data_IF_999430214322
#
_entry.id   IF_999430214322
#
_cell.length_a   1.000
_cell.length_b   1.000
_cell.length_c   1.000
_cell.angle_alpha   90.00
_cell.angle_beta   90.00
_cell.angle_gamma   90.00
#
_symmetry.space_group_name_H-M   'P 1'
#
loop_
_entity.id
_entity.type
_entity.pdbx_description
1 polymer ?
#
# COMPACT_ATOMS: atom_id res chain seq x y z
N UNK A 1 34.36 -3.33 47.44
CA UNK A 1 33.44 -2.43 47.70
C UNK A 1 31.97 -2.82 47.20
N UNK A 2 31.19 -3.46 47.57
CA UNK A 2 30.14 -3.89 46.96
C UNK A 2 29.11 -3.06 48.07
N UNK A 3 28.29 -2.26 46.72
CA UNK A 3 26.70 -1.83 47.45
C UNK A 3 25.40 -2.57 46.18
N UNK A 4 24.72 -2.90 47.37
CA UNK A 4 23.51 -3.22 46.87
C UNK A 4 22.17 -2.38 47.81
N UNK A 5 21.16 -1.97 46.72
CA UNK A 5 20.28 -1.47 47.05
C UNK A 5 19.01 -1.29 46.05
N UNK A 6 17.87 -2.34 45.85
CA UNK A 6 16.84 -2.85 46.37
C UNK A 6 15.76 -2.21 45.61
N UNK A 7 15.58 -3.13 44.62
CA UNK A 7 13.35 -2.86 44.34
C UNK A 7 12.38 -2.87 45.20
N UNK A 8 11.81 -1.93 45.07
CA UNK A 8 10.82 -1.70 46.14
C UNK A 8 9.62 -1.61 45.09
N UNK A 9 8.63 -2.92 45.40
CA UNK A 9 7.39 -3.31 44.29
C UNK A 9 6.42 -2.87 45.44
N UNK A 10 4.87 -2.37 45.60
CA UNK A 10 3.87 -2.39 46.41
C UNK A 10 2.73 -2.39 45.24
N UNK A 11 2.12 -3.39 45.60
CA UNK A 11 0.07 -3.44 45.37
C UNK A 11 -0.86 -2.69 45.45
N UNK A 12 -1.75 -2.22 44.71
CA UNK A 12 -3.13 -1.76 45.56
C UNK A 12 -4.26 -2.72 45.09
N UNK A 13 -4.85 -3.14 45.73
CA UNK A 13 -6.06 -4.02 45.42
C UNK A 13 -7.44 -3.43 45.05
N UNK A 14 -8.04 -4.56 44.03
CA UNK A 14 -9.76 -4.22 44.31
C UNK A 14 -10.21 -4.40 45.51
N UNK A 15 -11.53 -3.00 45.07
CA UNK A 15 -12.36 -3.09 46.54
C UNK A 15 -13.98 -3.30 45.20
N UNK A 16 -14.42 -4.31 45.74
CA UNK A 16 -15.84 -4.02 45.67
C UNK A 16 -16.75 -3.68 46.37
N UNK A 17 -17.86 -3.04 45.99
CA UNK A 17 -18.81 -3.17 47.02
C UNK A 17 -20.41 -2.26 46.38
N UNK A 18 -20.92 -3.52 46.93
CA UNK A 18 -22.56 -2.72 46.31
C UNK A 18 -23.43 -1.83 48.01
N UNK A 19 -24.58 -1.39 47.36
CA UNK A 19 -25.34 -0.74 47.96
C UNK A 19 -26.37 0.84 47.18
N UNK A 20 -27.73 0.13 47.38
CA UNK A 20 -28.47 0.37 46.56
C UNK A 20 -28.91 2.14 47.59
N UNK A 21 -29.31 3.37 47.17
CA UNK A 21 -30.54 4.42 47.68
C UNK A 21 -31.32 4.51 46.25
N UNK A 22 -32.59 5.11 46.88
CA UNK A 22 -33.68 5.14 46.09
C UNK A 22 -33.95 6.67 45.82
N UNK A 23 -34.58 7.15 44.75
CA UNK A 23 -35.66 8.03 44.34
C UNK A 23 -35.76 9.73 44.89
N UNK A 24 -36.86 10.33 44.69
CA UNK A 24 -37.03 10.40 43.13
C UNK A 24 -37.01 12.02 42.50
N UNK A 25 -37.55 11.76 40.87
CA UNK A 25 -38.02 13.24 40.95
C UNK A 25 -37.92 13.31 39.16
N UNK A 26 -38.86 12.89 38.72
CA UNK A 26 -39.28 13.29 37.13
C UNK A 26 -40.93 13.68 37.22
N UNK A 27 -41.34 15.14 36.49
CA UNK A 27 -42.47 15.63 36.11
C UNK A 27 -43.06 15.30 34.89
N UNK A 28 -44.60 14.84 34.73
CA UNK A 28 -44.69 14.25 33.68
C UNK A 28 -45.26 15.44 32.74
N UNK A 29 -45.58 15.07 31.45
CA UNK A 29 -46.34 15.46 30.17
C UNK A 29 -47.45 14.37 29.42
N UNK A 30 -48.40 14.22 29.88
CA UNK A 30 -49.40 13.70 29.10
C UNK A 30 -49.48 14.10 27.73
N UNK A 31 -49.85 12.93 26.69
CA UNK A 31 -51.38 12.18 26.75
C UNK A 31 -51.74 12.45 25.60
N UNK A 32 -52.61 12.06 24.41
CA UNK A 32 -53.05 10.38 24.19
C UNK A 32 -53.74 9.89 23.05
N UNK A 33 -53.52 8.54 22.56
CA UNK A 33 -55.05 8.41 22.08
C UNK A 33 -55.28 7.19 21.10
N UNK A 34 -55.75 6.08 21.23
CA UNK A 34 -56.67 5.53 20.20
C UNK A 34 -56.61 3.83 19.92
N UNK A 35 -56.88 3.17 20.43
CA UNK A 35 -56.77 1.66 20.15
C UNK A 35 -58.35 1.56 19.50
N UNK A 36 -59.18 0.35 18.70
CA UNK A 36 -58.27 -1.10 18.44
C UNK A 36 -58.76 -1.25 17.14
N UNK A 37 -58.21 -2.52 16.26
CA UNK A 37 -59.34 -3.45 15.75
C UNK A 37 -58.69 -5.10 15.84
N UNK A 38 -59.16 -5.98 15.50
CA UNK A 38 -58.98 -7.25 15.65
C UNK A 38 -58.92 -8.45 14.64
N UNK A 39 -58.59 -9.50 14.81
CA UNK A 39 -58.91 -10.91 14.06
C UNK A 39 -58.21 -11.11 13.20
N UNK A 40 -57.76 -12.25 12.57
CA UNK A 40 -57.59 -13.49 13.23
C UNK A 40 -56.76 -14.35 12.27
N UNK A 41 -55.65 -15.41 13.14
CA UNK A 41 -55.66 -16.62 13.63
C UNK A 41 -55.99 -17.66 12.27
N UNK A 42 -55.35 -18.31 11.49
CA UNK A 42 -55.26 -19.92 11.87
C UNK A 42 -53.56 -20.28 11.10
N UNK A 43 -52.92 -21.59 11.71
CA UNK A 43 -52.64 -21.87 12.84
C UNK A 43 -52.05 -23.79 12.27
N UNK A 44 -51.50 -23.78 12.81
CA UNK A 44 -51.11 -25.49 12.86
C UNK A 44 -49.36 -25.67 12.97
N UNK A 45 -48.88 -26.46 13.83
CA UNK A 45 -47.58 -26.75 13.99
C UNK A 45 -47.91 -28.64 14.27
N UNK A 46 -47.01 -29.44 14.82
CA UNK A 46 -45.87 -29.51 14.40
C UNK A 46 -44.85 -30.88 14.59
N UNK A 47 -43.43 -31.00 14.75
CA UNK A 47 -43.22 -32.48 14.99
C UNK A 47 -41.91 -33.05 14.45
N UNK A 48 -40.89 -33.23 15.45
CA UNK A 48 -40.01 -33.90 15.26
C UNK A 48 -38.60 -33.74 15.36
N UNK A 49 -38.04 -34.50 16.52
CA UNK A 49 -36.71 -34.22 17.27
C UNK A 49 -36.20 -35.90 16.97
N UNK A 50 -34.89 -36.30 16.45
CA UNK A 50 -33.93 -36.83 16.57
C UNK A 50 -32.74 -37.29 16.24
N UNK A 51 -31.91 -37.73 17.70
CA UNK A 51 -30.62 -38.04 17.97
C UNK A 51 -29.75 -38.50 16.84
N UNK A 52 -28.64 -38.45 17.25
CA UNK A 52 -27.03 -39.58 17.24
C UNK A 52 -26.58 -40.01 15.94
N UNK A 53 -24.97 -40.52 16.23
CA UNK A 53 -24.63 -41.13 14.98
C UNK A 53 -23.08 -40.70 15.20
N UNK A 54 -22.22 -40.96 15.97
CA UNK A 54 -20.97 -41.10 16.01
C UNK A 54 -20.23 -42.04 14.92
N UNK A 55 -19.81 -41.80 14.45
CA UNK A 55 -18.52 -43.30 13.51
C UNK A 55 -17.34 -42.81 13.30
N UNK A 56 -16.51 -42.85 14.74
CA UNK A 56 -14.72 -43.57 14.77
C UNK A 56 -14.50 -44.60 13.72
N UNK A 57 -13.90 -45.08 13.28
CA UNK A 57 -12.77 -45.92 12.68
C UNK A 57 -11.98 -45.56 12.74
N UNK A 58 -10.68 -46.43 13.02
CA UNK A 58 -9.38 -46.16 13.05
C UNK A 58 -8.71 -47.43 12.12
N UNK A 59 -7.47 -46.82 11.78
CA UNK A 59 -6.39 -48.17 11.49
C UNK A 59 -6.13 -48.39 9.91
N UNK A 60 -4.61 -48.09 9.59
CA UNK A 60 -3.84 -48.74 8.97
C UNK A 60 -2.16 -48.07 8.48
N UNK A 61 -1.68 -48.69 9.34
CA UNK A 61 -0.27 -47.91 9.18
C UNK A 61 0.45 -49.02 7.81
N UNK A 62 0.94 -48.37 7.53
CA UNK A 62 2.26 -49.12 6.06
C UNK A 62 3.01 -48.45 5.47
N UNK A 63 4.53 -48.66 6.69
CA UNK A 63 5.85 -48.06 6.14
C UNK A 63 6.39 -49.06 5.33
N UNK A 64 7.20 -48.47 4.41
CA UNK A 64 8.98 -49.16 3.64
C UNK A 64 9.16 -48.27 3.02
N UNK A 65 9.95 -47.19 2.79
CA UNK A 65 11.41 -48.02 3.10
C UNK A 65 12.09 -48.28 1.59
N UNK A 66 13.31 -47.32 1.49
CA UNK A 66 14.05 -47.68 0.29
C UNK A 66 14.67 -47.51 -0.97
N UNK A 67 15.80 -46.62 -0.99
CA UNK A 67 16.49 -47.36 -2.40
C UNK A 67 17.12 -46.27 -2.91
N UNK A 68 18.62 -45.26 -2.48
CA UNK A 68 19.35 -44.80 -3.29
C UNK A 68 20.70 -45.92 -3.02
N UNK A 69 21.56 -45.93 -3.84
CA UNK A 69 22.61 -44.82 -3.99
C UNK A 69 23.32 -45.43 -5.65
N UNK A 70 23.88 -44.00 -5.84
CA UNK A 70 25.36 -44.22 -5.89
C UNK A 70 26.23 -44.15 -8.12
N UNK A 71 26.63 -43.20 -8.08
CA UNK A 71 28.16 -43.13 -8.54
C UNK A 71 28.41 -43.66 -10.25
N UNK A 72 29.49 -42.57 -11.16
CA UNK A 72 30.19 -43.04 -12.26
C UNK A 72 30.04 -41.62 -13.23
N UNK A 73 31.33 -40.97 -12.61
CA UNK A 73 32.55 -40.53 -13.24
C UNK A 73 33.33 -40.53 -14.15
N UNK A 74 34.10 -39.55 -14.92
CA UNK A 74 34.48 -39.78 -16.02
C UNK A 74 34.98 -38.48 -16.85
N UNK A 75 35.35 -37.22 -16.61
CA UNK A 75 36.82 -37.11 -17.35
C UNK A 75 37.05 -36.17 -18.59
N UNK A 76 37.41 -35.50 -18.96
CA UNK A 76 38.42 -35.24 -20.42
C UNK A 76 38.74 -33.46 -19.91
N UNK A 77 39.64 -33.34 -19.70
CA UNK A 77 40.52 -32.05 -20.11
C UNK A 77 41.47 -31.55 -21.18
N UNK A 78 41.93 -30.55 -21.40
CA UNK A 78 43.25 -29.97 -21.85
C UNK A 78 42.67 -28.38 -22.61
N UNK A 79 43.40 -27.43 -22.40
CA UNK A 79 44.60 -26.97 -21.82
C UNK A 79 45.11 -26.47 -23.37
N UNK A 80 45.93 -24.87 -22.82
CA UNK A 80 46.67 -24.44 -23.68
C UNK A 80 46.60 -23.42 -24.75
N UNK A 81 47.18 -21.96 -24.56
CA UNK A 81 48.18 -21.53 -23.95
C UNK A 81 48.27 -20.14 -24.21
N UNK A 82 48.60 -19.13 -23.49
CA UNK A 82 49.59 -17.36 -23.69
C UNK A 82 50.83 -17.81 -24.40
N UNK A 83 51.20 -16.57 -24.96
CA UNK A 83 52.25 -16.10 -24.73
C UNK A 83 51.79 -14.44 -25.22
N UNK A 84 52.25 -13.49 -24.67
CA UNK A 84 53.22 -12.40 -23.70
C UNK A 84 53.99 -11.80 -24.59
N UNK A 85 54.03 -10.34 -24.02
CA UNK A 85 55.11 -9.50 -23.93
C UNK A 85 54.63 -8.36 -25.04
N UNK A 86 55.09 -6.68 -24.94
CA UNK A 86 55.37 -5.96 -25.49
C UNK A 86 54.82 -5.14 -25.35
N UNK A 87 55.46 -3.79 -24.51
CA UNK A 87 54.95 -2.36 -24.33
C UNK A 87 55.72 -1.77 -25.71
N UNK A 88 54.67 -0.24 -25.49
CA UNK A 88 55.39 0.53 -26.62
C UNK A 88 54.32 1.78 -26.50
N UNK A 89 55.02 3.32 -26.14
CA UNK A 89 54.17 4.19 -26.13
C UNK A 89 54.56 5.13 -27.34
N UNK A 90 53.54 5.80 -28.07
CA UNK A 90 53.54 7.13 -28.69
C UNK A 90 52.03 7.04 -29.38
N UNK A 91 51.57 8.38 -29.26
CA UNK A 91 51.71 9.70 -29.24
C UNK A 91 51.26 10.73 -30.60
N UNK A 92 50.46 11.18 -30.51
CA UNK A 92 50.16 12.46 -31.25
C UNK A 92 49.74 12.10 -33.07
N UNK A 93 48.43 12.56 -33.50
CA UNK A 93 48.54 13.32 -35.30
C UNK A 93 47.47 13.71 -34.86
N UNK A 94 47.93 15.10 -34.07
CA UNK A 94 47.06 16.36 -34.82
C UNK A 94 46.71 15.63 -36.31
N UNK A 95 45.45 16.39 -37.22
CA UNK A 95 45.33 18.16 -37.54
C UNK A 95 43.74 17.77 -38.32
N UNK A 96 42.45 18.48 -37.54
CA UNK A 96 42.03 19.23 -38.77
C UNK A 96 40.68 18.66 -39.17
N UNK A 97 39.46 19.15 -38.40
CA UNK A 97 39.15 19.98 -39.38
C UNK A 97 37.57 19.40 -40.12
N UNK A 98 36.44 20.42 -40.10
CA UNK A 98 35.46 20.62 -41.06
C UNK A 98 34.13 19.73 -40.25
N UNK A 99 32.56 19.96 -40.11
CA UNK A 99 31.32 20.22 -40.50
C UNK A 99 30.69 18.39 -40.53
N UNK A 100 30.21 18.99 -39.73
CA UNK A 100 29.08 17.47 -39.45
C UNK A 100 28.19 18.14 -38.69
N UNK A 101 26.77 19.13 -39.75
CA UNK A 101 25.44 19.26 -38.87
C UNK A 101 25.00 18.77 -37.85
N UNK A 102 25.26 19.39 -36.81
CA UNK A 102 23.64 19.14 -35.85
C UNK A 102 22.21 19.18 -36.32
N UNK A 103 21.30 17.97 -36.70
CA UNK A 103 20.13 17.98 -37.06
C UNK A 103 19.06 18.94 -36.01
N UNK A 104 19.60 20.15 -35.57
CA UNK A 104 18.50 20.72 -34.94
C UNK A 104 17.17 20.01 -35.45
N UNK A 105 16.53 19.28 -35.55
CA UNK A 105 15.25 18.44 -35.54
C UNK A 105 14.35 19.62 -34.38
N UNK A 106 14.18 20.67 -33.93
CA UNK A 106 13.60 21.66 -33.03
C UNK A 106 11.98 20.76 -33.36
N UNK A 107 11.54 20.12 -32.09
CA UNK A 107 10.24 20.75 -31.51
C UNK A 107 10.55 20.73 -30.39
N UNK A 108 9.71 22.44 -30.34
CA UNK A 108 9.48 22.68 -28.87
C UNK A 108 8.85 22.16 -27.68
N UNK A 109 9.31 21.21 -27.38
CA UNK A 109 8.63 20.11 -26.56
C UNK A 109 8.31 20.77 -25.10
N UNK A 110 6.96 20.32 -24.74
CA UNK A 110 6.49 20.31 -23.48
C UNK A 110 7.27 19.40 -23.07
N UNK A 111 8.47 20.02 -21.88
CA UNK A 111 9.49 19.23 -21.27
C UNK A 111 8.91 17.64 -21.09
N UNK A 112 8.90 16.53 -21.74
CA UNK A 112 8.44 15.43 -21.43
C UNK A 112 8.50 14.62 -20.16
N UNK A 113 7.64 14.21 -19.80
CA UNK A 113 7.54 13.74 -18.67
C UNK A 113 7.89 12.38 -18.27
N UNK A 114 8.95 12.27 -17.31
CA UNK A 114 10.08 11.16 -17.70
C UNK A 114 10.00 10.48 -16.32
N UNK A 115 10.23 8.84 -16.02
CA UNK A 115 10.77 8.23 -15.39
C UNK A 115 11.73 8.96 -14.12
N UNK A 116 12.80 9.36 -14.91
CA UNK A 116 13.93 10.26 -13.80
C UNK A 116 13.51 11.63 -13.45
N UNK A 117 12.49 11.96 -13.94
CA UNK A 117 11.68 13.56 -14.04
C UNK A 117 11.27 13.28 -12.35
N UNK A 118 10.35 11.90 -12.20
CA UNK A 118 9.26 11.64 -11.49
C UNK A 118 10.24 11.06 -10.01
N UNK A 119 10.78 10.50 -10.66
CA UNK A 119 11.74 9.71 -9.48
C UNK A 119 12.57 10.69 -8.75
N UNK A 120 13.27 11.53 -9.39
CA UNK A 120 13.87 12.99 -8.78
C UNK A 120 13.13 13.89 -8.13
N UNK A 121 11.76 14.15 -8.39
CA UNK A 121 10.69 14.91 -7.89
C UNK A 121 10.69 14.12 -6.43
N UNK A 122 10.24 12.94 -6.12
CA UNK A 122 10.12 12.24 -4.79
C UNK A 122 10.94 12.30 -3.86
N UNK A 123 12.01 12.28 -4.80
CA UNK A 123 13.45 12.30 -3.78
C UNK A 123 13.71 14.02 -3.36
N UNK A 124 13.48 14.69 -4.33
CA UNK A 124 13.64 16.12 -3.44
C UNK A 124 12.38 16.28 -2.81
N UNK A 125 11.73 15.68 -2.72
CA UNK A 125 10.23 16.25 -1.89
C UNK A 125 10.17 15.40 -0.54
N UNK A 126 10.97 14.35 -0.23
CA UNK A 126 11.11 13.82 0.79
C UNK A 126 12.67 14.44 1.22
N UNK A 127 13.00 14.84 0.57
CA UNK A 127 14.60 15.79 1.16
C UNK A 127 14.11 16.84 2.09
N UNK A 128 13.07 17.99 1.01
CA UNK A 128 12.86 19.04 1.75
C UNK A 128 11.87 18.82 2.69
N UNK A 129 11.08 17.64 3.27
CA UNK A 129 10.06 17.25 4.22
C UNK A 129 10.74 17.04 4.96
N UNK A 130 12.00 16.42 5.34
CA UNK A 130 12.58 16.27 6.40
C UNK A 130 13.24 17.21 6.67
N UNK A 131 14.21 18.17 5.79
CA UNK A 131 14.35 19.56 6.41
C UNK A 131 13.52 20.37 6.77
N UNK A 132 12.45 20.42 6.71
CA UNK A 132 11.09 21.33 6.94
C UNK A 132 11.48 22.59 6.30
N UNK A 133 11.73 22.49 4.60
CA UNK A 133 11.88 23.47 3.87
C UNK A 133 11.85 23.38 2.60
N UNK A 134 10.42 23.59 2.03
CA UNK A 134 9.62 23.91 1.08
C UNK A 134 10.38 24.52 0.41
N UNK A 135 11.52 25.55 0.35
CA UNK A 135 11.68 26.31 -0.71
C UNK A 135 12.90 26.03 -2.12
N UNK A 136 13.14 24.53 -1.64
CA UNK A 136 14.15 23.71 -2.37
C UNK A 136 13.47 23.29 -3.41
N UNK A 137 12.36 22.86 -2.98
CA UNK A 137 11.19 22.14 -4.38
C UNK A 137 11.29 23.20 -5.64
N UNK A 138 10.71 22.75 -6.44
CA UNK A 138 10.45 23.00 -7.46
C UNK A 138 8.61 23.04 -7.70
N UNK A 139 8.07 24.67 -7.07
CA UNK A 139 7.10 24.45 -6.86
C UNK A 139 6.68 25.41 -7.89
N UNK A 140 5.52 24.63 -8.16
CA UNK A 140 4.48 26.17 -9.38
C UNK A 140 3.23 26.70 -8.56
N UNK A 141 3.29 28.47 -9.24
CA UNK A 141 2.41 29.02 -8.22
C UNK A 141 0.69 28.54 -7.84
N UNK A 142 0.20 27.97 -8.63
CA UNK A 142 -0.96 26.59 -8.32
C UNK A 142 -1.04 26.04 -7.68
N UNK A 143 0.46 25.38 -7.06
CA UNK A 143 0.41 24.54 -6.33
C UNK A 143 -0.30 24.45 -5.06
N UNK A 144 -1.35 22.98 -5.00
CA UNK A 144 -2.61 22.58 -3.87
C UNK A 144 -2.13 21.25 -3.56
N UNK A 145 -1.76 21.44 -1.73
CA UNK A 145 -1.45 20.88 -1.25
C UNK A 145 -2.24 19.83 0.02
N UNK A 146 -2.46 18.98 0.14
CA UNK A 146 -3.49 18.36 1.40
C UNK A 146 -2.70 17.31 2.56
N UNK A 147 -2.65 17.68 3.71
CA UNK A 147 -2.73 15.83 4.65
C UNK A 147 -3.51 15.61 5.08
N UNK A 148 -3.86 14.27 5.23
CA UNK A 148 -5.23 13.40 5.49
C UNK A 148 -6.30 14.63 4.80
N UNK A 149 -6.59 14.80 3.33
CA UNK A 149 -7.71 15.34 3.09
C UNK A 149 -7.79 16.45 3.75
N UNK A 150 -7.09 17.59 4.49
CA UNK A 150 -6.75 18.94 4.77
C UNK A 150 -5.94 19.86 3.82
N UNK A 151 -6.82 20.97 3.44
CA UNK A 151 -5.33 21.78 2.42
C UNK A 151 -4.77 22.35 3.18
N UNK A 152 -3.46 22.68 2.84
CA UNK A 152 -2.64 23.97 3.70
C UNK A 152 -1.86 24.50 2.51
N UNK A 153 -0.85 25.35 3.30
CA UNK A 153 0.32 25.91 2.36
C UNK A 153 1.05 24.74 2.93
N UNK A 154 2.28 24.36 1.63
CA UNK A 154 3.04 23.01 1.70
C UNK A 154 3.79 24.05 2.49
N UNK A 155 4.23 23.02 4.14
CA UNK A 155 5.66 23.38 4.96
C UNK A 155 4.53 23.97 5.82
N UNK A 156 3.91 24.74 5.96
CA UNK A 156 3.08 25.28 7.34
C UNK A 156 2.43 24.60 8.33
N UNK A 157 1.96 22.94 8.89
CA UNK A 157 1.88 22.39 9.44
C UNK A 157 2.16 20.99 9.00
N UNK A 158 1.45 19.31 9.91
CA UNK A 158 1.37 18.17 9.96
C UNK A 158 2.89 17.60 9.71
N UNK A 159 2.57 17.24 9.03
CA UNK A 159 4.01 16.15 8.80
C UNK A 159 5.32 16.97 8.13
N UNK A 160 5.37 17.86 7.74
CA UNK A 160 6.00 19.42 7.19
C UNK A 160 6.80 19.26 9.09
N UNK A 161 6.06 19.11 10.09
CA UNK A 161 6.97 20.28 10.90
C UNK A 161 7.79 18.90 12.07
N UNK A 162 7.78 17.91 11.46
CA UNK A 162 7.73 16.56 12.54
C UNK A 162 8.30 15.77 12.08
N UNK A 163 8.44 15.61 10.58
CA UNK A 163 9.15 14.68 9.76
C UNK A 163 11.08 14.12 10.04
N UNK A 164 11.43 13.45 9.96
CA UNK A 164 13.10 13.03 9.71
C UNK A 164 12.86 12.14 8.46
N UNK A 165 14.08 11.83 7.72
CA UNK A 165 14.89 11.63 6.63
C UNK A 165 13.78 10.22 6.21
N UNK A 166 13.27 9.94 5.67
CA UNK A 166 12.27 8.50 5.13
C UNK A 166 13.73 7.46 5.38
N UNK A 167 13.05 6.37 5.79
CA UNK A 167 13.60 5.03 6.33
C UNK A 167 13.22 4.13 4.58
N UNK A 168 12.26 4.57 3.96
CA UNK A 168 11.81 3.33 2.99
C UNK A 168 11.41 4.20 2.08
N UNK A 169 10.70 4.10 0.86
CA UNK A 169 10.12 4.30 -0.16
C UNK A 169 9.80 3.13 -1.43
N UNK A 170 8.92 3.33 -1.90
CA UNK A 170 8.25 2.15 -3.23
C UNK A 170 7.59 3.57 -4.07
N UNK A 171 7.69 4.02 -5.05
CA UNK A 171 6.83 4.67 -6.30
C UNK A 171 6.28 3.71 -7.39
N UNK A 172 5.11 4.19 -7.72
CA UNK A 172 4.90 4.33 -8.93
C UNK A 172 4.75 5.42 -10.03
N UNK A 173 5.48 4.90 -11.20
CA UNK A 173 5.96 6.68 -12.10
C UNK A 173 4.82 6.25 -13.40
N UNK A 174 3.76 7.53 -12.80
CA UNK A 174 2.83 7.47 -14.39
C UNK A 174 3.45 8.80 -14.67
N UNK A 175 3.99 8.56 -16.12
CA UNK A 175 4.49 9.05 -16.98
C UNK A 175 3.26 9.50 -18.16
N UNK A 176 2.33 9.44 -18.36
CA UNK A 176 1.46 9.91 -19.05
C UNK A 176 0.43 10.85 -18.28
N UNK A 177 0.10 10.15 -17.09
CA UNK A 177 0.09 11.58 -16.33
C UNK A 177 0.36 12.37 -15.77
N UNK A 178 1.95 12.36 -15.63
CA UNK A 178 2.82 12.66 -15.32
C UNK A 178 2.58 12.85 -13.52
N UNK A 179 2.31 11.73 -12.97
CA UNK A 179 2.67 11.53 -11.47
C UNK A 179 2.95 10.63 -10.89
N UNK A 180 2.79 10.84 -9.51
CA UNK A 180 3.92 9.75 -8.86
C UNK A 180 2.93 9.44 -7.72
N UNK A 181 2.92 8.10 -7.24
CA UNK A 181 2.32 7.43 -6.04
C UNK A 181 3.57 6.96 -5.41
N UNK A 182 3.53 6.95 -3.84
CA UNK A 182 4.93 6.65 -3.44
C UNK A 182 4.33 5.94 -1.93
N UNK A 183 4.45 4.85 -1.93
CA UNK A 183 4.39 4.48 0.02
C UNK A 183 6.13 4.37 0.92
N UNK A 184 6.03 4.40 1.63
CA UNK A 184 6.75 5.23 2.36
C UNK A 184 7.10 5.32 4.01
N UNK A 185 7.99 5.07 4.63
CA UNK A 185 8.24 4.97 5.87
C UNK A 185 8.98 6.27 6.75
N UNK A 186 8.21 7.08 7.63
CA UNK A 186 9.23 8.04 7.64
C UNK A 186 8.85 8.60 9.24
N UNK A 187 9.77 9.18 9.83
CA UNK A 187 10.06 9.11 10.97
C UNK A 187 9.14 10.68 11.47
N UNK A 188 8.12 10.61 12.35
CA UNK A 188 7.30 11.91 12.83
C UNK A 188 7.39 11.40 14.37
N UNK A 189 7.79 13.02 14.72
CA UNK A 189 7.89 13.11 16.29
C UNK A 189 8.08 12.04 17.61
N UNK A 190 8.77 11.11 16.77
CA UNK A 190 9.39 10.36 17.35
C UNK A 190 8.66 8.55 17.30
N UNK A 191 8.46 8.65 16.47
CA UNK A 191 7.22 7.66 15.66
C UNK A 191 7.60 7.18 14.27
N UNK A 192 7.83 5.75 14.07
CA UNK A 192 7.87 5.64 12.42
C UNK A 192 6.55 5.63 11.73
N UNK A 193 5.78 6.63 10.73
CA UNK A 193 4.84 6.63 10.51
C UNK A 193 4.47 5.79 8.82
N UNK A 194 3.95 4.67 8.51
CA UNK A 194 3.57 4.60 6.98
C UNK A 194 2.94 5.89 6.48
N UNK A 195 3.28 6.38 5.11
CA UNK A 195 3.11 7.48 4.24
C UNK A 195 2.59 7.51 2.85
N UNK A 196 1.67 7.76 2.59
CA UNK A 196 1.26 7.45 0.83
C UNK A 196 1.97 9.15 0.41
N UNK A 197 2.28 9.07 -0.47
CA UNK A 197 2.40 10.66 -1.24
C UNK A 197 1.77 10.42 -2.59
N UNK A 198 1.27 11.35 -2.90
CA UNK A 198 1.19 11.51 -4.57
C UNK A 198 1.57 13.24 -5.06
N UNK A 199 2.13 12.87 -6.10
CA UNK A 199 2.94 14.44 -6.79
C UNK A 199 2.19 14.21 -8.26
N UNK A 200 1.92 15.33 -8.83
CA UNK A 200 1.57 16.62 -10.47
C UNK A 200 2.54 16.87 -10.15
N UNK A 201 3.25 16.66 -11.62
CA UNK A 201 4.23 17.65 -11.81
C UNK A 201 3.14 18.35 -13.60
N UNK A 202 3.65 19.44 -13.52
CA UNK A 202 3.38 19.79 -15.10
C UNK A 202 4.53 20.86 -15.10
N UNK A 203 4.85 21.50 -16.56
CA UNK A 203 6.32 21.87 -16.67
C UNK A 203 7.89 21.66 -15.64
N UNK A 204 7.71 20.86 -15.34
CA UNK A 204 8.41 20.24 -14.55
C UNK A 204 8.79 20.61 -12.86
N UNK A 205 7.38 21.40 -12.93
CA UNK A 205 6.67 21.58 -11.18
C UNK A 205 6.11 21.00 -10.39
N UNK A 206 6.29 20.74 -9.64
CA UNK A 206 5.50 20.30 -8.62
C UNK A 206 3.40 21.08 -8.93
N UNK A 207 2.88 20.63 -9.23
CA UNK A 207 1.33 21.52 -9.26
C UNK A 207 0.68 21.04 -8.07
N UNK A 208 0.76 19.39 -7.76
CA UNK A 208 -0.33 18.73 -6.98
C UNK A 208 0.72 18.06 -5.54
N UNK A 209 -0.12 18.01 -4.74
CA UNK A 209 0.93 17.33 -3.48
C UNK A 209 -0.18 16.90 -2.65
N UNK A 210 -0.08 15.44 -2.57
CA UNK A 210 -0.88 14.80 -1.55
C UNK A 210 -0.73 13.58 -0.71
N UNK A 211 -0.97 13.92 0.65
CA UNK A 211 0.17 13.46 1.25
C UNK A 211 -0.54 12.38 2.52
N UNK A 212 -1.17 10.82 2.03
CA UNK A 212 -1.47 10.53 3.58
C UNK A 212 -0.28 9.94 4.81
N UNK A 213 -0.91 10.72 6.21
CA UNK A 213 0.06 9.56 7.19
C UNK A 213 -0.91 9.49 7.92
N UNK A 214 -0.55 7.47 8.21
CA UNK A 214 -0.84 6.98 8.94
C UNK A 214 -0.35 7.18 10.08
N UNK A 215 -1.17 7.68 11.22
CA UNK A 215 -0.84 7.76 12.75
C UNK A 215 -1.47 6.85 13.54
N UNK A 216 -0.81 6.25 14.71
CA UNK A 216 -1.32 5.39 15.68
C UNK A 216 -2.93 5.71 15.56
N UNK A 217 -4.19 4.68 16.15
CA UNK A 217 -5.57 5.15 16.19
C UNK A 217 -5.99 5.83 15.07
N UNK A 218 -5.04 6.15 13.91
CA UNK A 218 -6.23 7.10 12.61
C UNK A 218 -7.47 5.76 11.72
N UNK A 219 -6.69 4.11 12.52
CA UNK A 219 -7.32 3.44 11.43
C UNK A 219 -7.39 2.24 12.66
N UNK A 220 -8.24 2.29 13.50
CA UNK A 220 -7.98 1.32 14.94
C UNK A 220 -8.26 -0.32 14.67
N UNK A 221 -8.85 -0.31 12.85
CA UNK A 221 -9.19 -1.59 12.88
C UNK A 221 -7.63 -2.61 12.68
N UNK A 222 -7.02 -2.20 12.67
CA UNK A 222 -5.59 -2.70 12.14
C UNK A 222 -4.15 -1.72 12.54
N UNK A 223 -3.55 -2.42 13.59
CA UNK A 223 -2.47 -1.53 13.73
C UNK A 223 -1.16 -1.45 12.47
N UNK A 224 -0.59 -0.34 12.34
CA UNK A 224 0.30 -0.09 12.09
C UNK A 224 1.91 -0.70 12.25
N UNK A 225 2.63 -1.43 10.67
CA UNK A 225 4.00 -2.02 11.29
C UNK A 225 4.56 -1.90 9.92
N UNK A 226 5.06 -0.47 10.49
CA UNK A 226 6.17 0.17 9.31
C UNK A 226 7.52 -0.66 8.96
N UNK A 227 7.75 -1.22 9.76
CA UNK A 227 8.87 -2.63 9.51
C UNK A 227 8.55 -3.58 8.78
N UNK A 228 7.38 -4.17 8.88
CA UNK A 228 6.28 -5.25 7.97
C UNK A 228 6.71 -4.33 6.83
N UNK A 229 6.13 -3.09 6.21
CA UNK A 229 5.71 -2.26 5.45
C UNK A 229 7.63 -2.44 4.49
N UNK A 230 8.62 -2.10 5.17
CA UNK A 230 9.57 -2.11 4.53
C UNK A 230 10.42 -2.99 4.04
N UNK A 231 9.92 -4.54 5.20
CA UNK A 231 10.69 -5.94 4.85
C UNK A 231 9.60 -6.21 3.58
N UNK A 232 8.42 -5.88 3.09
CA UNK A 232 8.08 -6.40 1.92
C UNK A 232 8.46 -6.05 0.49
N UNK A 233 9.68 -5.48 0.49
CA UNK A 233 10.28 -5.29 -0.70
C UNK A 233 11.02 -6.36 -1.15
N UNK A 234 11.91 -7.13 0.21
CA UNK A 234 12.51 -8.16 -0.31
C UNK A 234 11.70 -9.25 -0.96
N UNK A 235 10.32 -9.35 -1.20
CA UNK A 235 9.39 -10.19 -1.36
C UNK A 235 9.26 -9.84 -2.93
N UNK A 236 8.41 -9.07 -2.62
CA UNK A 236 7.14 -8.48 -3.83
C UNK A 236 8.15 -7.34 -4.72
N UNK A 237 9.26 -6.99 -4.65
CA UNK A 237 10.48 -6.00 -5.02
C UNK A 237 9.83 -5.26 -6.07
N UNK A 238 8.67 -4.16 -5.27
CA UNK A 238 7.89 -3.46 -5.35
C UNK A 238 8.26 -3.01 -7.34
N UNK A 239 9.85 -2.18 -7.03
CA UNK A 239 9.75 -1.27 -8.11
C UNK A 239 10.23 -2.10 -9.20
N UNK A 240 10.87 -3.34 -8.98
CA UNK A 240 11.49 -4.31 -10.31
C UNK A 240 10.89 -4.31 -11.30
N UNK A 241 11.45 -3.77 -12.74
CA UNK A 241 10.86 -3.66 -13.41
C UNK A 241 10.45 -5.16 -14.37
N UNK A 242 9.12 -5.06 -14.86
CA UNK A 242 8.40 -6.33 -15.24
C UNK A 242 9.04 -6.76 -16.86
N UNK A 243 9.58 -7.73 -16.85
CA UNK A 243 9.65 -8.11 -18.72
C UNK A 243 8.35 -7.61 -19.11
N UNK A 244 8.75 -7.37 -20.68
CA UNK A 244 8.11 -6.66 -21.77
C UNK A 244 6.99 -7.44 -21.97
N UNK A 245 7.04 -8.32 -22.26
CA UNK A 245 5.84 -9.80 -22.68
C UNK A 245 5.57 -9.73 -21.27
N UNK A 246 5.44 -9.52 -20.25
CA UNK A 246 4.31 -10.11 -19.34
C UNK A 246 3.91 -9.01 -18.59
N UNK A 247 4.34 -7.29 -18.98
CA UNK A 247 3.87 -5.97 -19.11
C UNK A 247 2.30 -6.14 -19.24
N UNK A 248 1.59 -5.73 -18.10
CA UNK A 248 -0.03 -5.40 -17.91
C UNK A 248 -0.20 -4.07 -18.83
N UNK A 249 -1.08 -3.58 -19.58
CA UNK A 249 -1.38 -2.19 -20.32
C UNK A 249 -1.75 -1.57 -19.08
N UNK A 250 -1.54 -0.39 -19.32
CA UNK A 250 -2.21 0.84 -18.69
C UNK A 250 -3.61 0.47 -18.38
N UNK A 251 -4.65 0.05 -19.39
CA UNK A 251 -5.95 -0.42 -19.53
C UNK A 251 -5.51 -1.29 -18.31
N UNK A 252 -5.25 -2.42 -18.44
CA UNK A 252 -5.48 -3.36 -17.38
C UNK A 252 -5.39 -2.86 -16.20
N UNK A 253 -4.05 -2.36 -15.85
CA UNK A 253 -3.86 -2.05 -14.39
C UNK A 253 -4.40 -1.06 -14.22
N UNK A 254 -4.89 0.21 -14.36
CA UNK A 254 -6.03 0.96 -14.25
C UNK A 254 -7.41 -0.31 -13.83
N UNK A 255 -8.09 -0.78 -14.89
CA UNK A 255 -9.43 -1.20 -14.88
C UNK A 255 -9.24 -2.58 -14.11
N UNK A 256 -8.10 -2.93 -13.80
CA UNK A 256 -7.99 -3.83 -12.17
C UNK A 256 -8.46 -3.36 -11.08
N UNK A 257 -7.65 -2.15 -10.73
CA UNK A 257 -7.54 -0.98 -9.26
C UNK A 257 -9.07 -0.57 -9.83
N UNK A 258 -9.91 -0.29 -10.41
CA UNK A 258 -11.22 0.46 -10.39
C UNK A 258 -12.21 -0.92 -9.91
N UNK A 259 -12.23 -1.77 -10.58
CA UNK A 259 -12.55 -3.17 -10.37
C UNK A 259 -12.16 -3.68 -8.86
N UNK A 260 -11.46 -3.79 -8.32
CA UNK A 260 -11.24 -4.10 -6.81
C UNK A 260 -11.97 -3.14 -5.99
N UNK A 261 -11.53 -1.93 -6.19
CA UNK A 261 -12.62 -1.04 -5.64
C UNK A 261 -14.20 -1.01 -5.48
N UNK A 262 -14.78 -1.14 -6.59
CA UNK A 262 -15.97 -1.43 -7.24
C UNK A 262 -16.46 -2.88 -6.93
N UNK A 263 -15.71 -3.56 -6.12
CA UNK A 263 -15.75 -5.19 -5.59
C UNK A 263 -15.77 -5.01 -3.94
N UNK A 264 -15.55 -4.27 -3.30
CA UNK A 264 -14.82 -4.57 -1.99
C UNK A 264 -16.19 -4.64 -0.93
N UNK A 265 -16.04 -5.51 -0.29
CA UNK A 265 -14.70 -6.58 0.10
C UNK A 265 -14.76 -7.95 -0.46
N UNK A 266 -15.39 -8.00 -1.72
CA UNK A 266 -15.09 -9.25 -2.08
C UNK A 266 -13.86 -9.91 -2.45
N UNK A 267 -12.78 -8.96 -2.65
CA UNK A 267 -11.20 -9.82 -2.84
C UNK A 267 -10.62 -8.67 -4.07
N UNK A 268 -9.19 -9.20 -4.22
CA UNK A 268 -8.74 -9.27 -5.06
C UNK A 268 -8.88 -10.49 -6.26
N UNK A 269 -8.91 -9.95 -7.14
CA UNK A 269 -8.78 -11.10 -8.71
C UNK A 269 -7.39 -11.21 -9.46
N UNK A 270 -7.32 -12.68 -9.89
CA UNK A 270 -6.21 -13.37 -10.25
C UNK A 270 -5.15 -13.11 -9.53
N UNK A 271 -5.27 -13.21 -7.77
CA UNK A 271 -3.94 -13.10 -7.44
C UNK A 271 -3.16 -14.77 -7.42
N UNK A 272 -1.98 -14.65 -7.20
CA UNK A 272 -0.90 -15.64 -6.80
C UNK A 272 -1.37 -16.46 -5.88
N UNK A 273 -1.02 -17.64 -5.43
CA UNK A 273 -1.06 -18.20 -4.14
C UNK A 273 -0.52 -17.84 -2.99
N UNK A 274 0.45 -17.16 -3.29
CA UNK A 274 1.95 -16.76 -2.10
C UNK A 274 1.51 -14.97 -2.41
N UNK A 275 0.18 -13.92 -2.36
CA UNK A 275 -0.10 -13.07 -2.87
C UNK A 275 -0.40 -12.41 -1.45
N UNK A 276 0.18 -11.12 -1.16
CA UNK A 276 0.49 -10.76 -0.07
C UNK A 276 -0.44 -9.18 0.06
N UNK A 277 -1.05 -9.15 1.04
CA UNK A 277 -1.89 -7.58 1.33
C UNK A 277 -1.32 -7.05 2.53
N UNK A 278 -0.51 -5.89 2.63
CA UNK A 278 -0.19 -5.17 3.42
C UNK A 278 -1.28 -3.94 3.76
N UNK A 279 -1.53 -3.78 4.89
CA UNK A 279 -2.26 -1.84 5.02
C UNK A 279 -1.60 -1.62 6.10
N UNK A 280 -1.27 -0.31 5.75
CA UNK A 280 -0.21 0.80 7.20
C UNK A 280 0.70 -0.53 7.87
N UNK A 281 1.11 -0.95 6.37
CA UNK A 281 2.49 -2.21 7.23
C UNK A 281 1.81 -3.44 7.89
N UNK A 282 0.51 -3.61 8.55
CA UNK A 282 -0.23 -4.16 9.18
C UNK A 282 -0.49 -5.52 8.57
N UNK A 283 -0.94 -5.95 9.37
CA UNK A 283 -1.73 -7.44 8.57
C UNK A 283 -1.91 -8.58 8.16
N UNK A 284 -0.45 -8.03 6.80
CA UNK A 284 -0.06 -9.36 6.51
C UNK A 284 -0.61 -10.61 5.86
N UNK A 285 -1.77 -9.91 4.99
CA UNK A 285 -3.07 -11.33 4.65
C UNK A 285 -2.61 -11.72 3.58
N UNK A 286 -2.93 -13.42 3.61
CA UNK A 286 -3.09 -13.72 2.03
C UNK A 286 -4.01 -13.13 1.04
N UNK A 287 -3.74 -12.49 0.30
CA UNK A 287 -4.99 -12.00 -0.54
C UNK A 287 -6.23 -12.94 -0.85
N UNK A 288 -6.99 -12.67 -0.05
CA UNK A 288 -8.16 -13.06 -0.41
C UNK A 288 -8.32 -13.82 -1.54
N UNK A 289 -8.07 -14.81 -1.60
CA UNK A 289 -9.20 -15.24 -3.29
C UNK A 289 -10.84 -14.55 -3.14
N UNK A 290 -10.71 -13.66 -3.57
CA UNK A 290 -12.31 -12.91 -4.21
C UNK A 290 -12.86 -13.73 -5.29
N UNK A 291 -13.90 -13.95 -5.02
CA UNK A 291 -14.61 -15.65 -5.62
C UNK A 291 -14.45 -14.95 -7.20
N UNK A 292 -13.87 -15.84 -8.11
CA UNK A 292 -13.73 -15.97 -9.11
C UNK A 292 -14.01 -14.35 -10.21
N UNK A 293 -14.17 -13.45 -9.52
CA UNK A 293 -14.45 -12.02 -10.43
C UNK A 293 -15.57 -12.15 -10.81
N UNK A 294 -16.83 -13.06 -11.04
CA UNK A 294 -18.34 -13.08 -11.28
C UNK A 294 -19.02 -11.92 -10.84
N UNK A 295 -19.67 -11.84 -11.82
CA UNK A 295 -20.10 -10.46 -12.21
C UNK A 295 -21.58 -10.51 -10.88
N UNK A 296 -21.65 -9.28 -9.89
CA UNK A 296 -22.42 -8.96 -9.14
C UNK A 296 -21.16 -8.40 -7.59
N UNK A 297 -22.04 -6.83 -7.31
CA UNK A 297 -21.88 -6.60 -5.98
C UNK A 297 -22.34 -7.69 -4.97
N UNK A 298 -21.86 -7.82 -3.56
CA UNK A 298 -21.86 -8.24 -2.52
C UNK A 298 -23.67 -7.22 -2.58
N UNK A 299 -24.99 -7.92 -2.26
CA UNK A 299 -26.39 -7.19 -2.47
C UNK A 299 -26.04 -6.17 -0.51
N UNK A 300 -26.05 -5.00 -0.53
CA UNK A 300 -26.20 -4.55 0.45
C UNK A 300 -25.01 -3.65 0.83
N UNK A 301 -23.75 -3.56 0.59
CA UNK A 301 -22.60 -3.08 0.51
C UNK A 301 -22.23 -1.74 -0.01
N UNK A 302 -21.44 -0.68 0.21
CA UNK A 302 -21.57 0.47 -0.70
C UNK A 302 -20.03 0.08 -1.53
N UNK A 303 -20.58 0.62 -2.97
CA UNK A 303 -19.60 0.52 -3.98
C UNK A 303 -18.41 1.55 -3.66
N UNK A 304 -17.33 0.73 -2.93
CA UNK A 304 -15.93 1.77 -3.52
C UNK A 304 -15.96 2.95 -5.05
N UNK A 305 -15.49 3.73 -5.12
CA UNK A 305 -15.23 4.21 -6.63
C UNK A 305 -14.08 5.03 -6.24
N UNK A 306 -12.74 4.76 -6.92
CA UNK A 306 -11.45 5.72 -6.92
C UNK A 306 -11.90 6.92 -7.67
N UNK A 307 -11.12 7.49 -7.17
CA UNK A 307 -10.87 9.53 -7.04
C UNK A 307 -10.14 9.54 -8.59
N UNK A 308 -9.00 8.64 -8.40
CA UNK A 308 -7.84 8.65 -8.64
C UNK A 308 -7.29 7.40 -9.60
N UNK A 309 -6.89 7.04 -10.52
CA UNK A 309 -5.94 5.78 -10.82
C UNK A 309 -4.94 6.29 -11.30
N UNK A 310 -3.91 5.60 -11.37
CA UNK A 310 -2.60 5.41 -12.12
C UNK A 310 -1.76 4.17 -12.48
N UNK A 311 -0.86 4.27 -13.18
CA UNK A 311 -0.49 3.25 -14.12
C UNK A 311 1.13 3.01 -14.05
N UNK A 312 1.96 2.47 -13.45
CA UNK A 312 3.11 2.44 -13.98
C UNK A 312 3.57 1.28 -14.94
N UNK A 313 3.44 1.27 -15.70
CA UNK A 313 3.57 -0.47 -16.49
C UNK A 313 4.55 -0.50 -16.69
N UNK A 314 5.56 0.30 -16.45
CA UNK A 314 7.23 -0.55 -16.60
C UNK A 314 7.86 -1.38 -15.29
N UNK A 315 6.98 -1.07 -13.73
CA UNK A 315 6.81 -1.63 -12.96
C UNK A 315 6.01 -2.15 -12.51
N UNK A 316 4.79 -2.53 -13.18
CA UNK A 316 3.46 -3.68 -12.95
C UNK A 316 2.71 -3.09 -11.69
N UNK A 317 2.75 -1.28 -11.66
CA UNK A 317 1.95 -0.71 -10.41
C UNK A 317 0.87 -0.24 -10.99
N UNK A 318 -0.15 -0.88 -10.48
CA UNK A 318 -1.59 0.38 -10.65
C UNK A 318 -1.71 0.88 -9.39
N UNK A 319 -2.08 1.98 -9.13
CA UNK A 319 -2.58 2.68 -7.86
C UNK A 319 -3.96 3.34 -8.13
N UNK A 320 -4.42 3.25 -7.08
CA UNK A 320 -5.76 3.85 -6.99
C UNK A 320 -6.00 4.82 -5.55
N UNK A 321 -6.28 5.89 -5.47
CA UNK A 321 -7.36 7.05 -4.30
C UNK A 321 -8.82 6.66 -3.72
N UNK A 322 -9.04 6.31 -2.97
CA UNK A 322 -10.22 6.72 -2.57
C UNK A 322 -10.99 7.28 -1.35
N UNK A 323 -12.15 7.80 -1.13
CA UNK A 323 -12.52 7.51 0.28
C UNK A 323 -13.22 6.25 0.56
N UNK A 324 -12.32 5.54 1.64
CA UNK A 324 -12.67 4.24 2.27
C UNK A 324 -13.97 4.33 2.91
N UNK A 325 -14.87 3.69 3.04
CA UNK A 325 -15.91 3.72 3.51
C UNK A 325 -16.59 4.98 4.18
N UNK A 326 -16.32 6.26 3.48
CA UNK A 326 -16.75 7.27 4.34
C UNK A 326 -15.94 7.84 5.61
N UNK A 327 -15.02 7.04 6.10
CA UNK A 327 -14.34 7.73 7.34
C UNK A 327 -12.73 7.82 7.09
N UNK A 328 -12.08 7.19 6.01
CA UNK A 328 -10.69 7.05 5.90
C UNK A 328 -10.71 7.65 4.21
N UNK A 329 -9.34 8.30 4.20
CA UNK A 329 -8.65 8.36 2.95
C UNK A 329 -7.70 7.43 3.26
N UNK A 330 -7.51 6.45 1.58
CA UNK A 330 -6.64 5.83 1.45
C UNK A 330 -5.75 5.56 0.02
N UNK A 331 -4.77 5.36 -0.14
CA UNK A 331 -3.97 4.82 -1.27
C UNK A 331 -3.50 3.41 -1.55
N UNK A 332 -4.28 2.75 -2.10
CA UNK A 332 -4.18 1.13 -2.78
C UNK A 332 -3.01 1.08 -3.91
N UNK A 333 -2.15 0.37 -3.96
CA UNK A 333 -1.09 -0.15 -4.92
C UNK A 333 -1.33 -1.69 -4.96
N UNK A 334 -0.96 -2.41 -6.20
CA UNK A 334 -0.56 -3.38 -6.49
C UNK A 334 -0.07 -3.59 -7.76
N UNK A 335 1.23 -5.15 -7.00
CA UNK A 335 2.13 -5.25 -7.96
C UNK A 335 1.32 -6.51 -9.09
N UNK A 336 1.13 -6.38 -10.38
CA UNK A 336 1.07 -7.35 -11.33
C UNK A 336 1.98 -7.45 -12.37
N UNK A 337 1.81 -9.04 -13.19
CA UNK A 337 2.29 -8.53 -14.02
C UNK A 337 1.91 -10.59 -14.55
N UNK A 338 2.27 -10.75 -15.70
CA UNK A 338 1.74 -11.80 -16.44
C UNK A 338 -0.25 -12.00 -16.22
N UNK A 339 -0.59 -11.33 -16.07
CA UNK A 339 -2.11 -11.26 -16.11
C UNK A 339 -2.34 -11.33 -14.20
N UNK A 340 -1.61 -11.78 -13.33
CA UNK A 340 -1.86 -11.87 -11.94
C UNK A 340 -1.25 -10.83 -11.01
N UNK A 341 -2.25 -10.60 -10.11
CA UNK A 341 -1.39 -9.94 -8.59
C UNK A 341 -0.62 -10.75 -7.41
N UNK A 342 0.10 -10.32 -7.80
CA UNK A 342 1.48 -10.73 -6.41
C UNK A 342 1.21 -10.10 -5.12
N UNK A 343 0.99 -8.66 -5.13
CA UNK A 343 0.74 -7.75 -4.01
C UNK A 343 -0.39 -7.03 -3.93
N UNK A 344 -1.32 -6.54 -3.02
CA UNK A 344 -1.66 -5.15 -2.66
C UNK A 344 -1.48 -4.64 -1.40
N UNK A 345 -0.56 -3.51 -1.50
CA UNK A 345 -0.54 -2.42 -0.23
C UNK A 345 -1.54 -1.60 -0.41
N UNK A 346 -1.93 -0.83 0.72
CA UNK A 346 -2.78 0.54 1.29
C UNK A 346 -1.98 1.05 2.12
N UNK A 347 -2.26 2.40 2.15
CA UNK A 347 -2.31 3.56 3.32
C UNK A 347 -2.98 3.98 3.76
N UNK A 348 -3.56 4.00 4.55
CA UNK A 348 -4.79 4.33 5.55
C UNK A 348 -5.01 5.25 6.11
N UNK A 349 -5.51 6.61 6.48
CA UNK A 349 -5.62 7.75 7.56
C UNK A 349 -6.98 7.67 7.82
N UNK A 350 -7.25 8.77 9.04
CA UNK A 350 -8.46 9.13 9.22
C UNK A 350 -8.58 10.29 8.27
N UNK A 351 -9.82 10.42 7.90
CA UNK A 351 -9.87 11.52 6.79
C UNK A 351 -11.17 11.14 5.76
N UNK A 352 -12.61 12.13 5.63
CA UNK A 352 -13.60 12.15 5.44
C UNK A 352 -13.75 12.69 4.03
N UNK A 353 -12.88 13.37 3.42
CA UNK A 353 -12.24 13.63 2.20
C UNK A 353 -11.20 13.68 1.84
N UNK A 354 -11.05 14.12 0.41
CA UNK A 354 -9.48 14.10 -0.22
C UNK A 354 -9.34 15.84 -0.03
N UNK A 355 -10.22 16.46 0.45
CA UNK A 355 -10.02 17.89 -0.22
C UNK A 355 -9.53 18.14 -1.75
N UNK A 356 -9.63 17.20 -2.53
CA UNK A 356 -9.48 17.64 -3.81
C UNK A 356 -10.78 18.02 -4.79
N UNK A 357 -12.36 17.51 -4.63
CA UNK A 357 -12.74 18.25 -5.14
C UNK A 357 -13.48 19.38 -4.68
#
# INVERSE_FOLDING_TARGET
MRAHLALLSLPIALASACGNDASPGASASDGGAGSPMAGASSGAAPGGAASSGSGNAAGGAGSSAGGAPSAGTGNGAGQGGTPGGGGGAAGSSSIGGSGGLSGSGGNGGASACTRGLLSSAVDAYFAALAAHDPSTLPLAASLKHTENGKASTLGDAGLWKTAGARKYAHSALDTELCMSATESVVPDGGSDVPVALRLKLENQKITESELIVARDGDYPALEANPAALMASDDKIEWERAVPAGERATREELTGWMDKYFRRFPAGVCNTTPDCLRIENGGGNFICGQGASCASGAGSGQAVLSPRLLLADVETGLGVGLTIFTGGYIDMHLFKMYGGKVYAVSAILANGEDSGWE
#
